data_IF_993992170428
#
_entry.id   IF_993992170428
#
_cell.length_a   1.000
_cell.length_b   1.000
_cell.length_c   1.000
_cell.angle_alpha   90.00
_cell.angle_beta   90.00
_cell.angle_gamma   90.00
#
_symmetry.space_group_name_H-M   'P 1'
#
loop_
_entity.id
_entity.type
_entity.pdbx_description
1 polymer ?
#
# COMPACT_ATOMS: atom_id res chain seq x y z
N UNK A 1 -17.16 21.03 -2.84
CA UNK A 1 -15.49 20.88 -3.43
C UNK A 1 -15.86 19.31 -4.09
N UNK A 2 -14.93 18.87 -5.16
CA UNK A 2 -15.04 17.27 -5.41
C UNK A 2 -14.35 16.52 -3.84
N UNK A 3 -14.66 14.96 -3.99
CA UNK A 3 -14.35 14.26 -2.72
C UNK A 3 -13.17 14.00 -4.14
N UNK A 4 -11.80 13.86 -3.33
CA UNK A 4 -10.45 13.23 -3.74
C UNK A 4 -10.18 11.72 -4.26
N UNK A 5 -10.09 11.10 -5.16
CA UNK A 5 -10.34 9.69 -5.13
C UNK A 5 -9.45 9.13 -5.89
N UNK A 6 -8.76 8.27 -4.79
CA UNK A 6 -7.63 7.36 -4.82
C UNK A 6 -7.38 5.84 -5.32
N UNK A 7 -7.32 5.35 -6.37
CA UNK A 7 -7.31 3.69 -6.27
C UNK A 7 -6.09 3.52 -6.01
N UNK A 8 -6.00 2.40 -5.74
CA UNK A 8 -5.14 1.33 -4.90
C UNK A 8 -5.23 0.24 -5.22
N UNK A 9 -3.68 -0.76 -5.68
CA UNK A 9 -3.16 -1.79 -5.98
C UNK A 9 -2.35 -2.29 -5.40
N UNK A 10 -2.63 -3.24 -4.44
CA UNK A 10 -0.99 -4.20 -3.64
C UNK A 10 -0.79 -5.75 -4.42
N UNK A 11 0.79 -5.96 -4.43
CA UNK A 11 0.48 -7.70 -4.34
C UNK A 11 0.06 -8.14 -5.69
N UNK A 12 0.64 -7.52 -7.00
CA UNK A 12 0.38 -7.47 -7.94
C UNK A 12 0.76 -8.76 -9.15
N UNK A 13 1.73 -8.90 -8.31
CA UNK A 13 2.57 -10.61 -9.07
C UNK A 13 2.46 -10.73 -10.40
N UNK A 14 2.64 -9.70 -10.99
CA UNK A 14 2.95 -9.55 -13.08
C UNK A 14 0.94 -10.04 -13.09
N UNK A 15 -0.04 -9.55 -12.36
CA UNK A 15 -1.29 -9.84 -12.44
C UNK A 15 -1.84 -8.28 -12.69
N UNK A 16 -1.45 -7.12 -14.19
CA UNK A 16 -1.74 -6.00 -14.25
C UNK A 16 -2.10 -6.41 -15.38
N UNK A 17 -3.09 -5.83 -16.55
CA UNK A 17 -3.62 -5.65 -17.68
C UNK A 17 -4.19 -4.68 -18.16
N UNK A 18 -4.60 -4.95 -19.52
CA UNK A 18 -5.10 -3.74 -20.54
C UNK A 18 -6.53 -3.57 -19.48
N UNK A 19 -7.18 -4.63 -18.85
CA UNK A 19 -8.66 -4.81 -18.38
C UNK A 19 -8.62 -3.47 -16.95
N UNK A 20 -7.50 -3.73 -16.43
CA UNK A 20 -7.27 -2.90 -15.30
C UNK A 20 -7.34 -1.56 -16.05
N UNK A 21 -6.21 -0.87 -16.47
CA UNK A 21 -6.43 0.52 -17.34
C UNK A 21 -7.05 1.09 -17.54
N UNK A 22 -8.36 -0.05 -18.48
CA UNK A 22 -9.74 0.06 -19.23
C UNK A 22 -10.74 0.53 -17.70
N UNK A 23 -10.52 -0.10 -16.88
CA UNK A 23 -11.37 0.28 -15.63
C UNK A 23 -10.98 1.53 -14.86
N UNK A 24 -9.85 1.73 -14.49
CA UNK A 24 -9.02 3.16 -14.49
C UNK A 24 -9.38 4.52 -15.25
N UNK A 25 -9.40 4.08 -16.84
CA UNK A 25 -10.09 4.97 -17.58
C UNK A 25 -11.25 5.32 -17.25
N UNK A 26 -11.96 4.37 -17.05
CA UNK A 26 -13.27 4.71 -17.24
C UNK A 26 -13.66 5.21 -15.00
N UNK A 27 -13.11 5.18 -14.89
CA UNK A 27 -13.24 5.48 -12.55
C UNK A 27 -12.88 6.48 -12.63
N UNK A 28 -11.65 7.11 -13.43
CA UNK A 28 -10.97 8.74 -13.63
C UNK A 28 -10.51 8.62 -11.85
N UNK A 29 -9.79 8.18 -11.46
CA UNK A 29 -9.37 8.67 -9.84
C UNK A 29 -8.02 9.70 -10.17
N UNK A 30 -8.30 10.23 -9.11
CA UNK A 30 -7.14 11.19 -9.06
C UNK A 30 -6.09 11.09 -9.21
N UNK A 31 -5.89 9.80 -8.44
CA UNK A 31 -4.41 9.39 -7.92
C UNK A 31 -4.50 7.81 -7.86
N UNK A 32 -3.32 7.38 -8.08
CA UNK A 32 -2.89 5.50 -8.20
C UNK A 32 -2.19 5.10 -7.57
N UNK A 33 -2.26 4.59 -6.52
CA UNK A 33 -0.87 4.00 -5.46
C UNK A 33 -0.80 2.44 -5.90
N UNK A 34 0.53 1.99 -6.24
CA UNK A 34 0.60 0.58 -6.18
C UNK A 34 2.09 0.18 -5.03
N UNK A 35 1.47 -0.56 -4.09
CA UNK A 35 1.92 -1.24 -3.10
C UNK A 35 2.66 -2.24 -2.97
N UNK A 36 3.63 -2.40 -3.73
CA UNK A 36 4.60 -3.33 -3.62
C UNK A 36 4.53 -4.62 -4.53
N UNK A 37 5.48 -5.66 -4.78
CA UNK A 37 5.23 -7.20 -4.96
C UNK A 37 4.81 -6.77 -6.58
N UNK A 38 5.12 -5.99 -7.37
CA UNK A 38 5.26 -5.88 -9.15
C UNK A 38 4.80 -7.05 -9.90
N UNK A 39 6.08 -7.41 -9.64
CA UNK A 39 6.27 -8.97 -10.57
C UNK A 39 7.83 -9.25 -10.25
N UNK A 40 8.03 -10.15 -9.38
CA UNK A 40 9.48 -10.42 -9.09
C UNK A 40 10.66 -9.79 -9.70
N UNK A 41 10.49 -8.80 -9.67
CA UNK A 41 11.72 -8.18 -10.23
C UNK A 41 11.81 -7.88 -12.08
N UNK A 42 10.65 -7.95 -12.91
CA UNK A 42 10.21 -8.01 -14.39
C UNK A 42 10.17 -6.37 -14.20
N UNK A 43 10.96 -6.06 -14.94
CA UNK A 43 10.81 -4.19 -15.43
C UNK A 43 9.73 -4.42 -16.36
N UNK A 44 9.21 -5.00 -17.37
CA UNK A 44 8.04 -4.89 -18.09
C UNK A 44 7.05 -4.02 -17.40
N UNK A 45 6.28 -4.59 -16.23
CA UNK A 45 5.01 -3.85 -15.82
C UNK A 45 6.11 -2.93 -14.92
N UNK A 46 7.19 -2.95 -14.14
CA UNK A 46 7.30 -1.42 -13.94
C UNK A 46 7.23 -0.44 -14.66
N UNK A 47 8.27 -0.82 -16.41
CA UNK A 47 7.73 0.07 -17.09
C UNK A 47 6.55 0.63 -17.51
N UNK A 48 4.95 -0.59 -17.36
CA UNK A 48 4.00 -0.33 -17.93
C UNK A 48 3.28 0.35 -16.98
N UNK A 49 3.52 0.36 -15.50
CA UNK A 49 3.15 1.33 -14.66
C UNK A 49 3.62 2.33 -14.81
N UNK A 50 5.20 2.78 -14.71
CA UNK A 50 5.28 4.27 -14.96
C UNK A 50 5.06 5.06 -16.09
N UNK A 51 4.40 4.38 -17.23
CA UNK A 51 4.13 4.99 -17.95
C UNK A 51 2.15 5.50 -17.79
N UNK A 52 2.11 5.03 -17.24
CA UNK A 52 0.38 5.52 -17.03
C UNK A 52 0.03 6.77 -16.69
N UNK A 53 -0.90 7.89 -16.97
CA UNK A 53 -1.01 9.12 -17.45
C UNK A 53 -1.53 9.52 -15.90
N UNK A 54 -1.29 9.37 -14.87
CA UNK A 54 -2.15 9.16 -13.95
C UNK A 54 -1.23 10.14 -12.58
N UNK A 55 -1.47 10.74 -11.69
CA UNK A 55 -0.48 10.68 -10.41
C UNK A 55 -0.19 9.71 -9.39
N UNK A 56 1.16 8.91 -9.59
CA UNK A 56 1.08 7.70 -9.53
C UNK A 56 2.41 7.70 -8.07
N UNK A 57 1.82 7.36 -6.64
CA UNK A 57 3.11 6.48 -5.93
C UNK A 57 3.65 5.02 -6.07
N UNK A 58 4.18 4.55 -5.53
CA UNK A 58 4.92 3.53 -6.01
C UNK A 58 5.92 2.87 -4.79
N UNK A 59 5.42 2.35 -3.90
CA UNK A 59 6.45 1.22 -2.79
C UNK A 59 6.75 0.04 -3.35
N UNK A 60 8.16 -0.62 -3.43
CA UNK A 60 8.58 -1.82 -4.02
C UNK A 60 8.40 -2.26 -2.82
N UNK A 61 7.74 -3.98 -2.86
CA UNK A 61 8.03 -4.79 -1.98
C UNK A 61 10.02 -5.63 -2.37
N UNK A 62 9.46 -6.88 -1.45
CA UNK A 62 10.70 -8.04 -1.72
C UNK A 62 10.68 -8.91 -2.33
N UNK A 63 9.34 -9.27 -2.93
CA UNK A 63 9.57 -9.88 -4.32
C UNK A 63 10.26 -8.71 -5.50
N UNK A 64 9.83 -7.80 -5.71
CA UNK A 64 10.23 -6.94 -6.78
C UNK A 64 12.05 -6.62 -6.86
N UNK A 65 12.44 -7.20 -5.73
CA UNK A 65 14.35 -7.22 -5.72
C UNK A 65 14.42 -8.42 -6.63
N UNK A 66 13.42 -9.35 -7.03
CA UNK A 66 14.11 -10.78 -7.59
C UNK A 66 15.36 -11.60 -6.43
N UNK A 67 15.66 -12.73 -7.48
CA UNK A 67 16.95 -12.90 -6.52
C UNK A 67 18.01 -12.59 -6.58
N UNK A 68 18.50 -10.66 -7.35
CA UNK A 68 19.83 -9.75 -6.76
C UNK A 68 19.89 -9.27 -6.05
N UNK A 69 20.97 -9.73 -4.91
CA UNK A 69 21.50 -9.28 -4.23
C UNK A 69 22.39 -8.08 -4.39
N UNK A 70 22.43 -7.68 -5.89
CA UNK A 70 24.00 -6.28 -5.99
C UNK A 70 22.65 -5.36 -5.99
N UNK A 71 21.70 -5.56 -6.05
CA UNK A 71 20.69 -4.27 -6.12
C UNK A 71 20.64 -3.57 -7.41
N UNK A 72 21.29 -4.51 -9.06
CA UNK A 72 21.37 -4.35 -9.99
C UNK A 72 19.78 -4.08 -10.31
N UNK A 73 18.36 -4.66 -9.91
CA UNK A 73 17.49 -4.86 -10.32
C UNK A 73 16.63 -3.65 -9.96
N UNK A 74 17.14 -3.66 -8.29
CA UNK A 74 16.24 -2.46 -7.60
C UNK A 74 16.50 -0.65 -8.37
N UNK A 75 18.13 -0.85 -8.56
CA UNK A 75 18.71 0.45 -9.49
C UNK A 75 17.48 0.63 -10.51
N UNK A 76 17.40 -0.63 -11.60
CA UNK A 76 16.69 0.00 -13.08
C UNK A 76 15.63 -0.13 -12.50
N UNK A 77 14.79 -0.59 -11.72
CA UNK A 77 13.47 -0.24 -11.15
C UNK A 77 13.18 1.14 -10.83
N UNK A 78 13.73 1.76 -9.90
CA UNK A 78 14.08 2.87 -9.56
C UNK A 78 14.32 3.84 -10.54
N UNK A 79 15.05 3.75 -11.59
CA UNK A 79 15.44 4.20 -12.62
C UNK A 79 14.27 4.50 -13.76
N UNK A 80 13.41 3.64 -13.69
CA UNK A 80 12.17 3.49 -14.72
C UNK A 80 11.13 4.30 -13.94
N UNK A 81 11.10 4.14 -12.54
CA UNK A 81 9.76 4.75 -11.70
C UNK A 81 10.25 6.53 -11.28
N UNK A 82 11.46 6.58 -11.11
CA UNK A 82 11.83 7.86 -11.12
C UNK A 82 11.14 8.53 -9.89
N UNK A 83 9.96 9.51 -10.50
CA UNK A 83 9.89 10.53 -9.15
C UNK A 83 8.94 9.83 -8.29
N UNK A 84 8.09 8.62 -9.07
CA UNK A 84 6.65 7.75 -8.49
C UNK A 84 7.22 6.26 -7.69
N UNK A 85 8.55 6.46 -7.50
CA UNK A 85 8.60 5.84 -6.21
C UNK A 85 9.10 6.38 -4.81
N UNK A 86 8.04 6.21 -3.93
CA UNK A 86 8.27 6.60 -2.58
C UNK A 86 9.31 6.33 -1.43
N UNK A 87 10.04 5.52 -1.78
CA UNK A 87 10.49 4.59 -0.57
C UNK A 87 11.81 5.42 0.05
N UNK A 88 11.20 5.83 1.56
CA UNK A 88 11.23 7.26 2.40
C UNK A 88 11.89 8.24 2.01
N UNK A 89 10.86 8.39 1.58
CA UNK A 89 10.37 9.99 0.54
C UNK A 89 8.78 10.31 0.87
N UNK A 90 9.09 11.43 0.39
CA UNK A 90 7.73 11.89 0.01
C UNK A 90 7.16 12.16 -1.53
N UNK A 91 5.75 11.83 -1.55
CA UNK A 91 5.29 12.15 -3.08
C UNK A 91 4.27 13.15 -2.97
N UNK A 92 3.84 14.13 -3.19
CA UNK A 92 2.78 15.21 -3.62
C UNK A 92 2.61 15.56 -4.76
N UNK A 93 1.29 16.60 -5.13
CA UNK A 93 1.50 16.98 -6.19
C UNK A 93 0.50 18.82 -6.00
N UNK A 94 0.00 19.56 -6.58
CA UNK A 94 -0.55 20.52 -6.38
C UNK A 94 -1.60 20.38 -6.61
N UNK A 95 -2.09 19.09 -7.75
CA UNK A 95 -3.14 18.80 -8.34
C UNK A 95 -3.30 17.35 -8.35
N UNK A 96 -3.65 16.47 -8.06
CA UNK A 96 -5.01 16.54 -6.36
C UNK A 96 -3.59 17.09 -5.18
N UNK A 97 -4.46 17.68 -4.29
CA UNK A 97 -3.80 17.98 -3.39
C UNK A 97 -3.58 16.75 -2.27
N UNK A 98 -2.57 16.19 -1.87
CA UNK A 98 -2.40 14.93 -1.35
C UNK A 98 -0.70 14.63 -0.85
N UNK A 99 -0.69 14.23 0.04
CA UNK A 99 1.07 13.93 0.53
C UNK A 99 0.76 12.53 0.96
N UNK A 100 2.32 11.87 0.12
CA UNK A 100 2.20 10.52 -0.09
C UNK A 100 3.49 10.29 0.73
N UNK A 101 3.67 9.07 1.42
CA UNK A 101 5.33 9.46 2.43
C UNK A 101 5.09 7.93 1.98
N UNK A 102 6.26 7.25 1.67
CA UNK A 102 7.08 5.84 1.44
C UNK A 102 7.86 5.67 2.87
N UNK A 103 7.47 4.25 3.59
CA UNK A 103 8.41 3.41 4.34
C UNK A 103 9.22 2.62 3.71
N UNK A 104 9.74 1.64 4.86
CA UNK A 104 11.09 1.34 4.04
C UNK A 104 10.54 0.24 2.57
N UNK A 105 11.43 0.11 1.58
CA UNK A 105 10.93 -0.49 0.06
C UNK A 105 12.06 -1.74 0.27
N UNK A 106 11.35 -2.64 -0.54
CA UNK A 106 11.63 -3.95 -0.29
C UNK A 106 11.53 -5.14 0.98
N UNK A 107 11.01 -4.81 1.89
CA UNK A 107 10.35 -5.21 3.09
C UNK A 107 9.98 -6.77 3.48
N UNK A 108 10.38 -7.46 3.23
CA UNK A 108 9.99 -9.21 3.63
C UNK A 108 9.02 -8.94 4.85
N UNK A 109 8.94 -7.68 6.44
CA UNK A 109 8.45 -8.00 7.21
C UNK A 109 8.96 -8.52 8.19
N UNK A 110 8.83 -8.98 9.75
CA UNK A 110 9.27 -9.81 10.91
C UNK A 110 9.92 -8.85 11.38
N UNK A 111 9.72 -7.71 11.89
CA UNK A 111 10.49 -6.35 12.43
C UNK A 111 11.78 -6.39 11.00
N UNK A 112 12.53 -5.65 11.65
CA UNK A 112 13.52 -4.57 11.23
C UNK A 112 14.43 -5.52 10.78
N UNK A 113 14.76 -5.73 9.00
CA UNK A 113 15.91 -6.11 8.19
C UNK A 113 15.73 -5.54 7.32
N UNK A 114 17.23 -5.52 6.71
CA UNK A 114 17.68 -4.75 5.45
C UNK A 114 18.05 -5.69 4.31
N UNK A 115 17.24 -6.12 3.61
CA UNK A 115 18.09 -7.08 2.27
C UNK A 115 19.31 -6.93 1.71
N UNK A 116 20.31 -7.51 1.49
CA UNK A 116 21.10 -7.20 0.51
C UNK A 116 21.26 -6.51 -0.75
N UNK A 117 20.24 -6.59 -1.35
CA UNK A 117 19.80 -5.74 -2.55
C UNK A 117 19.83 -4.38 -2.01
N UNK A 118 18.49 -3.66 -0.66
CA UNK A 118 18.60 -2.62 -0.52
C UNK A 118 19.63 -1.83 0.05
N UNK A 119 20.51 -3.28 1.08
CA UNK A 119 21.47 -1.87 1.59
C UNK A 119 22.63 -1.85 0.48
N UNK A 120 22.60 -2.64 -0.91
CA UNK A 120 23.87 -2.56 -2.06
C UNK A 120 23.17 -0.99 -2.72
N UNK A 121 21.82 -1.00 -2.46
CA UNK A 121 21.53 0.56 -3.14
C UNK A 121 21.46 1.86 -2.27
N UNK A 122 21.38 1.75 -0.83
CA UNK A 122 20.93 3.03 0.25
C UNK A 122 22.15 2.95 0.89
N UNK A 123 22.86 1.59 1.15
CA UNK A 123 23.84 2.01 2.25
C UNK A 123 23.19 0.80 3.31
N UNK A 124 23.65 0.91 4.55
CA UNK A 124 23.44 0.37 6.07
C UNK A 124 22.71 1.55 6.44
N UNK A 125 21.18 1.00 6.64
CA UNK A 125 20.30 2.03 7.41
C UNK A 125 19.46 1.05 8.26
N UNK A 126 19.93 2.07 9.84
CA UNK A 126 19.95 1.74 11.26
C UNK A 126 17.64 1.79 11.35
N UNK A 127 17.28 0.87 12.44
CA UNK A 127 15.67 1.22 12.81
C UNK A 127 15.33 2.64 12.76
N UNK A 128 16.39 3.26 13.44
CA UNK A 128 15.93 4.59 13.72
C UNK A 128 15.98 5.79 12.95
N UNK A 129 17.29 5.11 11.94
CA UNK A 129 17.53 5.97 10.65
C UNK A 129 16.53 6.04 9.80
N UNK A 130 15.77 4.39 9.60
CA UNK A 130 14.74 4.17 8.59
C UNK A 130 13.26 4.85 9.28
N UNK A 131 13.07 4.89 10.44
CA UNK A 131 12.08 5.50 11.06
C UNK A 131 11.82 7.19 10.85
N UNK A 132 13.37 7.63 11.45
CA UNK A 132 13.32 9.64 11.14
C UNK A 132 13.27 9.61 9.80
N UNK A 133 13.59 8.81 8.40
CA UNK A 133 13.44 9.46 7.15
C UNK A 133 11.73 9.59 7.07
N UNK A 134 11.03 8.49 7.72
CA UNK A 134 9.81 8.68 7.23
C UNK A 134 8.98 9.70 8.17
N UNK A 135 9.32 10.20 9.19
CA UNK A 135 8.98 11.02 9.92
C UNK A 135 9.47 12.24 9.11
N UNK A 136 10.36 12.75 8.90
CA UNK A 136 11.05 13.97 8.19
C UNK A 136 10.26 14.01 7.25
N UNK A 137 9.90 12.82 6.03
CA UNK A 137 9.06 12.71 4.92
C UNK A 137 7.79 13.36 5.13
N UNK A 138 7.40 12.53 6.04
CA UNK A 138 5.89 13.12 6.60
C UNK A 138 5.14 14.73 7.43
N UNK A 139 6.75 15.22 8.01
CA UNK A 139 6.61 16.38 8.31
C UNK A 139 6.88 17.69 7.56
N UNK A 140 6.87 16.90 5.87
CA UNK A 140 7.36 18.29 4.73
C UNK A 140 5.96 17.97 3.96
N UNK A 141 4.83 17.31 4.66
CA UNK A 141 3.22 17.44 3.68
C UNK A 141 2.16 18.68 4.55
N UNK A 142 1.97 19.41 3.56
CA UNK A 142 1.32 20.10 4.25
C UNK A 142 -0.55 19.94 5.18
N UNK A 143 -0.55 20.93 5.71
CA UNK A 143 -1.34 20.29 6.91
C UNK A 143 -2.94 20.06 6.70
N UNK A 144 -3.02 20.90 5.45
CA UNK A 144 -4.41 20.97 4.89
C UNK A 144 -4.65 19.64 3.51
N UNK A 145 -3.70 18.99 3.27
CA UNK A 145 -3.59 17.80 2.24
C UNK A 145 -3.65 16.32 3.09
N UNK A 146 -4.41 15.49 2.49
CA UNK A 146 -4.75 14.14 3.12
C UNK A 146 -3.18 13.79 3.39
N UNK A 147 -2.84 12.96 4.17
CA UNK A 147 -1.23 12.27 4.77
C UNK A 147 -1.95 11.19 4.41
N UNK A 148 -1.04 10.15 3.60
CA UNK A 148 -1.10 9.14 3.34
C UNK A 148 0.21 8.24 3.24
N UNK A 149 0.33 7.08 4.48
CA UNK A 149 1.42 6.48 4.62
C UNK A 149 1.28 4.81 3.71
N UNK A 150 2.51 4.44 2.87
CA UNK A 150 2.57 3.27 1.44
C UNK A 150 3.79 2.73 2.13
N UNK A 151 3.90 1.33 2.48
CA UNK A 151 4.59 0.40 2.79
C UNK A 151 3.97 -0.58 2.18
N UNK A 152 5.47 -1.50 1.83
CA UNK A 152 4.88 -2.88 1.27
C UNK A 152 4.55 -4.00 2.18
N UNK A 153 5.18 -3.73 3.47
CA UNK A 153 4.80 -4.54 4.79
C UNK A 153 3.72 -3.47 6.02
N UNK A 154 2.93 -3.97 6.38
CA UNK A 154 2.01 -3.22 7.54
C UNK A 154 3.16 -3.29 8.86
N UNK A 155 2.75 -2.05 9.77
CA UNK A 155 3.73 -1.60 10.84
C UNK A 155 3.46 -2.58 12.03
N UNK A 156 4.30 -3.11 12.85
CA UNK A 156 4.21 -3.95 13.88
C UNK A 156 3.31 -3.91 14.73
N UNK A 157 2.79 -4.58 15.53
CA UNK A 157 1.93 -4.35 16.58
C UNK A 157 0.26 -4.40 15.96
N UNK A 158 -0.21 -4.84 14.68
CA UNK A 158 -1.09 -5.12 13.87
C UNK A 158 -1.04 -6.77 13.38
N UNK A 159 -0.21 -7.84 14.14
CA UNK A 159 0.08 -9.48 13.73
C UNK A 159 -0.51 -10.18 14.84
N UNK A 160 -1.23 -10.19 16.12
CA UNK A 160 -1.51 -10.88 16.86
C UNK A 160 -1.80 -12.30 16.62
N UNK A 161 -2.84 -12.49 15.37
CA UNK A 161 -3.50 -13.62 15.76
C UNK A 161 -3.12 -13.98 13.72
N UNK A 162 -3.07 -15.23 13.56
CA UNK A 162 -2.68 -15.46 11.70
C UNK A 162 -3.83 -14.59 10.87
N UNK A 163 -4.62 -14.22 11.00
CA UNK A 163 -6.29 -13.29 10.63
C UNK A 163 -5.57 -11.69 10.32
N UNK A 164 -4.80 -11.60 11.36
CA UNK A 164 -4.24 -10.22 11.59
C UNK A 164 -3.95 -9.87 10.63
N UNK A 165 -4.18 -7.95 10.40
CA UNK A 165 -3.67 -7.56 8.90
C UNK A 165 -1.91 -7.93 8.82
N UNK A 166 -1.19 -7.79 9.79
CA UNK A 166 0.31 -8.06 9.61
C UNK A 166 0.34 -9.40 10.47
N UNK A 167 -0.15 -10.22 10.48
CA UNK A 167 -0.39 -11.69 11.28
C UNK A 167 0.37 -12.75 10.13
N UNK A 168 1.53 -13.93 10.95
CA UNK A 168 1.81 -14.83 9.73
C UNK A 168 1.14 -15.25 9.93
N UNK A 169 0.60 -16.41 9.10
CA UNK A 169 -0.24 -17.13 8.51
C UNK A 169 0.71 -18.78 7.84
N UNK A 170 1.58 -18.47 7.53
CA UNK A 170 1.98 -19.46 6.47
C UNK A 170 3.10 -20.92 7.72
N UNK A 171 3.56 -20.04 9.07
CA UNK A 171 4.12 -20.83 10.12
C UNK A 171 3.50 -20.97 11.46
N UNK A 172 2.80 -21.68 12.47
CA UNK A 172 2.53 -21.89 13.77
C UNK A 172 3.75 -21.41 14.56
N UNK A 173 3.77 -20.82 15.30
CA UNK A 173 2.80 -20.17 16.16
C UNK A 173 2.24 -19.02 15.22
N UNK A 174 1.30 -17.87 14.80
CA UNK A 174 0.94 -16.48 14.66
C UNK A 174 1.97 -16.10 15.19
N UNK A 175 2.82 -15.09 14.72
CA UNK A 175 3.38 -14.06 14.87
C UNK A 175 3.92 -12.42 14.18
N UNK A 176 3.53 -11.65 15.08
CA UNK A 176 3.67 -10.58 14.20
C UNK A 176 4.77 -9.99 13.51
N UNK A 177 4.48 -9.69 11.98
CA UNK A 177 5.05 -9.88 11.04
C UNK A 177 5.34 -8.65 10.32
N UNK A 178 4.47 -7.60 11.10
CA UNK A 178 4.83 -6.31 10.71
C UNK A 178 6.16 -5.64 10.40
N UNK A 179 6.48 -3.78 10.20
CA UNK A 179 8.23 -3.66 9.84
C UNK A 179 7.44 -2.76 11.07
N UNK A 180 9.08 -2.99 12.19
CA UNK A 180 9.18 -2.10 13.36
C UNK A 180 9.32 -0.30 13.44
N UNK A 181 10.71 -0.40 12.21
CA UNK A 181 10.33 0.93 11.53
C UNK A 181 9.72 1.48 11.59
N UNK A 182 8.35 0.92 10.94
CA UNK A 182 7.13 1.67 10.39
C UNK A 182 6.25 1.78 11.55
N UNK A 183 6.58 1.37 12.49
CA UNK A 183 5.68 1.06 13.61
C UNK A 183 6.32 2.13 14.36
N UNK A 184 7.17 2.45 14.87
CA UNK A 184 8.42 3.77 15.43
C UNK A 184 7.77 5.06 14.85
N UNK A 185 8.08 5.03 13.34
CA UNK A 185 7.88 5.79 12.77
C UNK A 185 6.22 6.82 13.32
N UNK A 186 5.15 5.65 13.11
CA UNK A 186 3.73 5.89 12.84
C UNK A 186 3.25 6.59 14.28
N UNK A 187 4.13 5.90 15.76
CA UNK A 187 4.26 6.24 17.15
C UNK A 187 4.84 8.18 17.03
N UNK A 188 5.84 7.99 16.84
CA UNK A 188 6.19 9.29 16.38
C UNK A 188 5.41 10.55 15.70
N UNK A 189 5.24 10.13 14.39
CA UNK A 189 4.39 10.91 13.80
C UNK A 189 3.19 11.38 14.22
N UNK A 190 2.55 10.21 15.20
CA UNK A 190 0.94 10.25 15.96
C UNK A 190 1.46 11.30 17.29
N UNK A 191 2.40 11.84 17.78
CA UNK A 191 2.70 12.98 18.33
C UNK A 191 2.68 14.53 17.91
N UNK A 192 2.24 14.66 16.78
CA UNK A 192 2.49 15.87 16.12
C UNK A 192 1.58 15.91 15.32
N UNK A 193 1.28 14.62 14.24
CA UNK A 193 0.16 14.78 13.42
C UNK A 193 -0.05 13.02 12.77
N UNK A 194 -0.85 12.40 13.09
CA UNK A 194 -1.23 11.14 12.52
C UNK A 194 -1.57 11.12 11.18
N UNK A 195 -1.26 9.92 10.70
CA UNK A 195 -1.78 10.03 9.00
C UNK A 195 -2.83 9.67 9.28
N UNK A 196 -4.23 9.99 8.10
CA UNK A 196 -4.94 9.48 7.58
C UNK A 196 -5.63 8.27 7.11
N UNK A 197 -5.16 7.67 6.37
CA UNK A 197 -4.35 6.50 5.94
C UNK A 197 -3.07 5.95 5.98
N UNK A 198 -2.93 4.41 6.16
CA UNK A 198 -1.66 3.63 6.03
C UNK A 198 -2.16 2.54 5.39
N UNK A 199 -1.28 2.69 4.10
CA UNK A 199 -1.30 2.19 2.92
C UNK A 199 -0.38 1.03 2.69
N UNK A 200 -0.44 -0.49 2.93
CA UNK A 200 0.34 -1.82 2.85
C UNK A 200 -0.05 -3.14 2.02
N UNK A 201 0.68 -3.97 1.64
CA UNK A 201 0.29 -5.29 1.51
C UNK A 201 0.91 -6.03 2.02
N UNK A 202 1.86 -7.51 0.97
CA UNK A 202 2.52 -8.16 1.17
C UNK A 202 1.91 -9.31 2.01
N UNK A 203 0.61 -9.13 2.80
CA UNK A 203 -0.21 -10.38 3.84
C UNK A 203 -1.23 -10.67 2.91
N UNK A 204 -1.43 -11.30 2.46
CA UNK A 204 -2.51 -11.71 1.32
C UNK A 204 -3.88 -12.01 2.33
N UNK A 205 -4.84 -11.57 1.52
CA UNK A 205 -5.86 -11.62 1.99
C UNK A 205 -6.88 -13.08 2.22
N UNK A 206 -6.55 -13.76 1.43
CA UNK A 206 -6.27 -15.05 2.08
C UNK A 206 -5.49 -15.88 2.49
N UNK A 207 -5.93 -16.24 3.59
CA UNK A 207 -4.89 -17.11 4.25
C UNK A 207 -3.84 -18.39 4.04
N UNK A 208 -2.67 -18.49 3.71
CA UNK A 208 -1.82 -19.33 2.95
C UNK A 208 -2.60 -20.84 3.76
N UNK A 209 -2.12 -20.98 5.30
CA UNK A 209 -3.18 -22.01 5.65
C UNK A 209 -4.43 -22.28 5.95
N UNK A 210 -5.40 -21.70 5.90
CA UNK A 210 -7.02 -21.87 5.38
C UNK A 210 -7.52 -20.79 4.65
N UNK A 211 -8.62 -21.46 4.07
CA UNK A 211 -9.73 -20.39 3.32
C UNK A 211 -10.17 -19.41 4.08
N UNK A 212 -10.07 -19.24 5.00
CA UNK A 212 -10.59 -17.88 6.11
C UNK A 212 -9.61 -16.72 5.14
N UNK A 213 -10.40 -15.51 5.88
CA UNK A 213 -9.67 -14.10 5.26
C UNK A 213 -9.26 -13.55 6.32
N UNK A 214 -8.19 -12.76 6.05
CA UNK A 214 -7.64 -11.73 7.00
C UNK A 214 -8.63 -10.37 7.21
N UNK A 215 -8.21 -9.98 8.32
CA UNK A 215 -8.59 -8.65 8.67
C UNK A 215 -7.92 -7.33 7.89
N UNK A 216 -8.32 -7.02 6.88
CA UNK A 216 -7.28 -5.77 5.85
C UNK A 216 -7.88 -4.60 6.53
N UNK A 217 -9.13 -4.06 6.70
CA UNK A 217 -9.42 -3.12 7.19
C UNK A 217 -9.62 -2.36 8.53
N UNK A 218 -8.66 -1.74 9.02
CA UNK A 218 -9.16 -1.40 10.59
C UNK A 218 -8.88 0.21 10.64
N UNK A 219 -9.19 0.46 11.43
CA UNK A 219 -9.08 2.18 12.49
C UNK A 219 -8.75 1.98 13.71
N UNK A 220 -7.22 2.60 14.11
CA UNK A 220 -7.14 2.72 15.21
C UNK A 220 -7.66 3.86 16.21
N UNK A 221 -7.73 3.53 17.62
CA UNK A 221 -8.02 4.23 18.21
C UNK A 221 -7.64 6.01 18.49
N UNK A 222 -6.57 6.45 17.41
CA UNK A 222 -6.29 7.50 17.10
C UNK A 222 -6.94 8.17 15.80
N UNK A 223 -7.62 7.67 15.73
CA UNK A 223 -8.71 7.66 14.04
C UNK A 223 -7.44 7.34 12.74
N UNK A 224 -6.39 6.85 12.71
CA UNK A 224 -5.78 6.41 11.50
C UNK A 224 -6.28 5.39 10.83
N UNK A 225 -6.80 5.14 9.94
CA UNK A 225 -7.47 4.10 8.91
C UNK A 225 -6.00 3.35 8.39
N UNK A 226 -5.71 2.14 8.04
CA UNK A 226 -5.24 0.65 7.33
C UNK A 226 -5.47 0.11 6.46
N UNK A 227 -4.89 -0.02 5.56
CA UNK A 227 -5.47 -0.61 4.81
C UNK A 227 -4.65 -1.44 3.97
N UNK A 228 -5.10 -3.42 4.27
CA UNK A 228 -4.22 -4.16 3.95
C UNK A 228 -4.19 -4.26 1.98
N UNK A 229 -3.92 -4.29 1.34
CA UNK A 229 -4.19 -3.73 -0.09
C UNK A 229 -3.62 -5.14 -1.13
N UNK A 230 -3.28 -6.41 -0.15
CA UNK A 230 -2.69 -7.59 -0.78
C UNK A 230 -3.66 -8.57 -1.35
N UNK A 231 -4.63 -8.19 -1.96
CA UNK A 231 -5.56 -9.05 -2.55
C UNK A 231 -5.14 -10.10 -3.75
N UNK A 232 -4.92 -11.61 -3.24
CA UNK A 232 -4.19 -12.21 -4.11
C UNK A 232 -4.99 -13.64 -4.36
N UNK A 233 -5.89 -14.25 -5.75
CA UNK A 233 -5.10 -13.12 -6.99
C UNK A 233 -6.02 -12.13 -6.78
N UNK A 234 -6.22 -10.87 -7.19
CA UNK A 234 -6.74 -9.11 -7.60
C UNK A 234 -7.46 -9.85 -8.45
N UNK A 235 -7.44 -10.67 -9.63
CA UNK A 235 -8.66 -11.09 -10.67
C UNK A 235 -9.37 -12.58 -10.51
N UNK A 236 -10.74 -12.46 -10.95
CA UNK A 236 -11.29 -13.53 -10.52
C UNK A 236 -12.65 -13.48 -11.57
N UNK A 237 -13.29 -14.54 -11.21
CA UNK A 237 -14.69 -14.60 -12.07
C UNK A 237 -16.03 -14.72 -11.18
N UNK A 238 -17.31 -14.27 -11.25
CA UNK A 238 -17.98 -14.26 -10.51
C UNK A 238 -18.72 -15.55 -11.10
N UNK A 239 -19.68 -15.87 -10.32
CA UNK A 239 -20.93 -16.91 -10.59
C UNK A 239 -21.47 -17.03 -11.54
N UNK A 240 -21.62 -15.96 -12.82
CA UNK A 240 -22.07 -16.03 -13.73
C UNK A 240 -20.33 -16.42 -15.09
N UNK A 241 -19.64 -16.01 -14.39
CA UNK A 241 -18.39 -16.40 -15.26
C UNK A 241 -17.57 -14.95 -16.14
N UNK A 242 -18.35 -14.14 -15.53
CA UNK A 242 -17.51 -12.79 -15.59
C UNK A 242 -16.68 -12.44 -15.33
N UNK A 243 -16.14 -11.93 -15.77
CA UNK A 243 -14.48 -10.99 -15.00
C UNK A 243 -14.53 -10.29 -13.93
N UNK A 244 -13.85 -10.33 -13.02
CA UNK A 244 -14.14 -9.01 -12.13
C UNK A 244 -12.46 -8.89 -11.75
N UNK A 245 -12.23 -7.42 -11.11
CA UNK A 245 -10.90 -6.61 -10.95
C UNK A 245 -10.99 -6.23 -9.95
N UNK A 246 -10.22 -6.47 -9.35
CA UNK A 246 -9.72 -5.88 -7.45
C UNK A 246 -9.28 -4.24 -7.84
N UNK A 247 -10.07 -3.15 -6.73
CA UNK A 247 -9.06 -2.36 -6.63
C UNK A 247 -9.14 -2.00 -5.15
N UNK A 248 -8.13 -1.57 -3.94
CA UNK A 248 -8.53 -0.63 -2.86
C UNK A 248 -8.91 0.58 -3.18
N UNK A 249 -9.79 1.07 -2.68
CA UNK A 249 -10.64 2.70 -2.92
C UNK A 249 -10.79 3.65 -1.16
N UNK A 250 -10.20 4.75 -1.94
CA UNK A 250 -10.16 5.59 -0.45
C UNK A 250 -10.82 7.12 -1.03
N UNK A 251 -11.65 7.44 -0.53
CA UNK A 251 -12.12 8.89 -0.87
C UNK A 251 -11.42 10.11 0.18
N UNK A 252 -11.64 10.97 0.19
CA UNK A 252 -11.26 12.45 0.95
C UNK A 252 -11.88 13.40 0.50
N UNK A 253 -12.50 13.99 1.46
CA UNK A 253 -13.09 15.65 1.33
C UNK A 253 -11.82 16.57 2.66
N UNK A 254 -11.48 17.68 1.13
CA UNK A 254 -9.75 18.01 1.91
C UNK A 254 -9.01 16.70 3.13
N UNK A 255 -8.47 17.18 4.11
CA UNK A 255 -7.69 16.21 4.58
C UNK A 255 -8.81 14.99 5.32
N UNK A 256 -9.83 14.87 5.64
CA UNK A 256 -10.78 13.94 6.14
C UNK A 256 -10.79 12.56 5.18
N UNK A 257 -10.50 11.32 5.56
CA UNK A 257 -10.94 10.38 4.46
C UNK A 257 -12.30 9.95 5.34
N UNK A 258 -13.29 9.96 4.01
CA UNK A 258 -14.33 9.63 3.93
C UNK A 258 -15.14 8.65 3.53
N UNK A 259 -14.46 7.91 3.13
CA UNK A 259 -14.86 6.26 2.31
C UNK A 259 -13.58 5.33 2.11
N UNK A 260 -13.35 4.26 2.58
CA UNK A 260 -12.38 3.24 2.53
C UNK A 260 -13.11 1.87 2.18
N UNK A 261 -12.53 1.38 0.68
CA UNK A 261 -13.19 -0.10 0.37
C UNK A 261 -12.02 -1.24 -0.15
N UNK A 262 -12.50 -1.94 -0.45
CA UNK A 262 -12.54 -2.91 -1.13
C UNK A 262 -13.57 -3.32 -2.26
N UNK A 263 -13.23 -2.98 -3.47
CA UNK A 263 -13.77 -3.54 -4.47
C UNK A 263 -13.41 -3.56 -5.72
N UNK A 264 -14.39 -4.49 -6.29
CA UNK A 264 -14.79 -5.06 -7.30
C UNK A 264 -15.67 -4.79 -8.69
N UNK A 265 -14.69 -4.42 -9.63
CA UNK A 265 -15.19 -4.34 -10.43
C UNK A 265 -15.18 -5.01 -11.87
N UNK A 266 -16.82 -5.05 -12.65
CA UNK A 266 -16.65 -5.67 -14.38
C UNK A 266 -15.57 -4.72 -14.80
N UNK A 267 -15.11 -5.63 -16.36
CA UNK A 267 -14.15 -4.54 -17.46
C UNK A 267 -14.97 -3.22 -17.45
N UNK A 268 -15.99 -3.14 -17.40
CA UNK A 268 -16.85 -2.65 -17.45
C UNK A 268 -17.04 -0.90 -16.86
N UNK A 269 -16.12 -1.16 -16.01
CA UNK A 269 -16.04 -0.41 -14.65
C UNK A 269 -17.30 -0.24 -13.62
N UNK A 270 -18.57 -0.95 -13.66
CA UNK A 270 -19.13 -1.53 -13.10
C UNK A 270 -18.77 -1.98 -11.53
N UNK A 271 -19.51 -1.52 -10.59
CA UNK A 271 -19.15 -1.74 -9.20
C UNK A 271 -20.03 -3.16 -9.08
N UNK A 272 -19.70 -4.50 -8.88
CA UNK A 272 -20.27 -5.38 -8.55
C UNK A 272 -20.19 -5.72 -7.14
N UNK A 273 -19.17 -5.98 -5.91
CA UNK A 273 -18.70 -5.82 -4.63
C UNK A 273 -18.01 -4.73 -4.46
N UNK A 274 -18.44 -4.69 -2.85
CA UNK A 274 -17.73 -3.31 -1.67
C UNK A 274 -17.94 -4.30 -0.62
N UNK A 275 -16.36 -4.19 -0.07
CA UNK A 275 -16.34 -4.41 1.49
C UNK A 275 -15.97 -2.99 2.22
N UNK A 276 -16.24 -2.18 2.73
CA UNK A 276 -16.25 -1.00 3.18
C UNK A 276 -15.78 -1.15 4.50
N UNK A 277 -14.58 -0.47 5.31
CA UNK A 277 -14.75 0.07 6.20
C UNK A 277 -15.58 0.67 7.42
N UNK A 278 -16.20 0.35 7.96
CA UNK A 278 -17.53 1.14 8.68
C UNK A 278 -17.44 2.24 9.44
N UNK A 279 -18.08 3.39 9.42
CA UNK A 279 -18.01 4.50 9.63
C UNK A 279 -18.38 4.34 11.13
N UNK A 280 -17.47 5.32 11.73
CA UNK A 280 -17.96 5.68 13.30
C UNK A 280 -19.15 6.21 13.24
N UNK A 281 -19.90 5.66 13.95
CA UNK A 281 -21.11 6.49 14.51
C UNK A 281 -20.62 7.28 15.06
N UNK A 282 -21.00 8.44 15.54
CA UNK A 282 -20.88 9.33 16.64
C UNK A 282 -21.59 8.84 17.67
N UNK A 283 -20.97 8.28 18.55
CA UNK A 283 -21.94 8.02 19.51
C UNK A 283 -22.47 8.76 20.52
N UNK A 284 -23.69 8.89 20.11
CA UNK A 284 -24.75 9.99 20.94
C UNK A 284 -24.57 9.77 22.40
N UNK A 285 -23.46 10.34 23.09
CA UNK A 285 -23.56 10.54 24.66
C UNK A 285 -24.83 11.39 24.97
#
# INVERSE_FOLDING_TARGET
>A
MSDLRVAIAGDLHGAWGTSDEAVLARLQPDAVLFVGDLSDGDLRLTKRIASLPYPLAVILGNHDLGRDRSGGILRQQLALLGENHCGWTQRGWSQPAIGLVGGRPGSAGGGFHLSHAVQAVYGPITLEQSADRIVAAAAAVPEDQPLIVMAHCGPSGLGSEADSPCGRDWKPPAVDWGDQDLALALDRMGRQRPPDLVVFGHMHHQLKRSNALRRTLLRDRRGTAFLNAACVPRSGRDASGRELLHFSWAEFRGASLTHLSHRWYSPDAQLMHEEELPRQEAMAC
#
